data_IF_888938923757
#
_entry.id   IF_888938923757
#
_cell.length_a   1.000
_cell.length_b   1.000
_cell.length_c   1.000
_cell.angle_alpha   90.00
_cell.angle_beta   90.00
_cell.angle_gamma   90.00
#
_symmetry.space_group_name_H-M   'P 1'
#
loop_
_entity.id
_entity.type
_entity.pdbx_description
1 polymer ?
#
# COMPACT_ATOMS: atom_id res chain seq x y z
N UNK A 1 17.07 96.33 -3.44
CA UNK A 1 16.92 94.51 -3.57
C UNK A 1 15.56 93.80 -3.57
N UNK A 2 14.83 93.38 -4.85
CA UNK A 2 14.00 92.35 -4.91
C UNK A 2 13.93 91.81 -3.70
N UNK A 3 12.62 91.75 -3.18
CA UNK A 3 11.56 90.42 -2.16
C UNK A 3 10.91 90.10 -3.45
N UNK A 4 10.44 88.87 -3.67
CA UNK A 4 9.11 88.29 -4.63
C UNK A 4 8.38 88.04 -3.56
N UNK A 5 7.02 88.00 -3.85
CA UNK A 5 5.70 87.86 -3.20
C UNK A 5 6.06 85.96 -2.89
N UNK A 6 5.87 85.29 -1.78
CA UNK A 6 6.00 84.01 -1.54
C UNK A 6 4.99 83.44 -2.70
N UNK A 7 5.54 82.35 -3.20
CA UNK A 7 4.74 81.10 -4.24
C UNK A 7 3.00 80.68 -3.43
N UNK A 8 2.34 80.83 -4.00
CA UNK A 8 0.58 80.23 -3.26
C UNK A 8 0.64 79.04 -3.35
N UNK A 9 -0.24 78.48 -2.44
CA UNK A 9 0.08 76.95 -1.95
C UNK A 9 -0.68 75.87 -3.25
N UNK A 10 0.58 75.63 -3.77
CA UNK A 10 -0.40 75.04 -5.43
C UNK A 10 -1.31 73.66 -4.23
N UNK A 11 -2.88 73.51 -4.81
CA UNK A 11 -3.71 73.15 -4.74
C UNK A 11 -3.36 71.64 -5.21
N UNK A 12 -3.05 70.28 -4.35
CA UNK A 12 -2.97 69.42 -4.99
C UNK A 12 -3.94 68.81 -6.38
N UNK A 13 -3.59 67.96 -7.45
CA UNK A 13 -4.94 68.03 -8.11
C UNK A 13 -5.29 66.96 -6.99
N UNK A 14 -6.87 67.01 -6.63
CA UNK A 14 -7.75 66.15 -6.20
C UNK A 14 -7.97 64.92 -7.04
N UNK A 15 -7.51 64.41 -8.17
CA UNK A 15 -7.86 63.24 -8.88
C UNK A 15 -7.04 62.25 -8.46
N UNK A 16 -7.54 61.31 -7.47
CA UNK A 16 -7.34 60.14 -7.10
C UNK A 16 -7.40 59.54 -8.11
N UNK A 17 -6.68 58.07 -8.36
CA UNK A 17 -7.26 57.01 -9.20
C UNK A 17 -8.21 56.57 -8.83
N UNK A 18 -8.93 56.17 -9.46
CA UNK A 18 -10.00 55.29 -9.21
C UNK A 18 -9.52 53.65 -8.42
N UNK A 19 -10.37 53.33 -7.43
CA UNK A 19 -9.89 52.09 -7.07
C UNK A 19 -9.76 50.92 -7.86
N UNK A 20 -8.87 50.08 -7.24
CA UNK A 20 -9.14 48.72 -8.16
C UNK A 20 -10.12 48.37 -8.03
N UNK A 21 -10.23 47.17 -9.42
CA UNK A 21 -11.93 46.89 -9.23
C UNK A 21 -11.59 45.46 -8.48
N UNK A 22 -12.73 45.48 -7.80
CA UNK A 22 -13.27 44.32 -7.22
C UNK A 22 -12.74 42.70 -7.15
N UNK A 23 -12.38 42.30 -6.27
CA UNK A 23 -11.60 40.99 -6.80
C UNK A 23 -13.09 40.10 -7.10
N UNK A 24 -12.69 39.20 -8.11
CA UNK A 24 -14.04 38.30 -8.76
C UNK A 24 -14.81 37.92 -7.80
N UNK A 25 -16.03 37.98 -7.53
CA UNK A 25 -16.83 37.41 -6.48
C UNK A 25 -16.87 35.95 -6.52
N UNK A 26 -16.14 35.10 -5.86
CA UNK A 26 -15.99 33.81 -5.67
C UNK A 26 -17.51 32.94 -5.10
N UNK A 27 -17.75 32.51 -5.61
CA UNK A 27 -19.19 31.35 -5.50
C UNK A 27 -18.93 30.52 -3.95
N UNK A 28 -20.41 30.71 -3.28
CA UNK A 28 -19.60 30.38 -1.94
C UNK A 28 -19.57 29.10 -1.54
N UNK A 29 -19.01 28.75 -0.69
CA UNK A 29 -18.95 27.14 -1.21
C UNK A 29 -19.99 26.80 -0.31
N UNK A 30 -20.18 25.09 -0.06
CA UNK A 30 -21.19 24.19 0.48
C UNK A 30 -20.18 23.96 2.02
N UNK A 31 -21.55 24.85 2.55
CA UNK A 31 -20.73 25.05 4.10
C UNK A 31 -21.66 24.12 5.42
N UNK A 32 -22.50 23.32 4.76
CA UNK A 32 -23.23 22.58 5.53
C UNK A 32 -23.32 21.27 5.36
N UNK A 33 -23.17 20.02 6.23
CA UNK A 33 -23.10 18.74 5.89
C UNK A 33 -21.51 18.30 5.83
N UNK A 34 -20.62 19.04 5.83
CA UNK A 34 -19.12 18.50 5.90
C UNK A 34 -18.75 17.32 6.93
N UNK A 35 -19.38 17.12 7.82
CA UNK A 35 -18.46 15.98 8.33
C UNK A 35 -19.00 14.53 8.13
N UNK A 36 -20.58 15.12 7.22
CA UNK A 36 -20.88 13.94 7.07
C UNK A 36 -20.25 13.18 5.69
N UNK A 37 -20.26 14.80 4.69
CA UNK A 37 -19.18 14.28 3.59
C UNK A 37 -18.08 13.75 3.46
N UNK A 38 -17.07 14.05 4.69
CA UNK A 38 -16.03 13.36 4.81
C UNK A 38 -16.38 11.98 5.37
N UNK A 39 -17.25 11.90 6.50
CA UNK A 39 -17.57 10.46 6.80
C UNK A 39 -17.46 9.18 5.73
N UNK A 40 -18.78 9.72 5.01
CA UNK A 40 -19.07 9.18 4.00
C UNK A 40 -17.96 8.32 3.28
N UNK A 41 -16.84 9.39 2.76
CA UNK A 41 -15.64 9.43 2.08
C UNK A 41 -14.37 8.18 2.50
N UNK A 42 -14.45 8.51 3.99
CA UNK A 42 -13.30 8.11 4.58
C UNK A 42 -13.89 6.48 4.95
N UNK A 43 -15.15 6.26 5.11
CA UNK A 43 -15.90 4.74 5.55
C UNK A 43 -15.42 4.16 4.02
N UNK A 44 -15.96 4.73 2.66
CA UNK A 44 -15.87 4.22 1.69
C UNK A 44 -14.21 3.79 0.92
N UNK A 45 -13.52 4.40 1.26
CA UNK A 45 -12.46 4.35 1.19
C UNK A 45 -11.22 3.22 1.94
N UNK A 46 -11.66 3.04 3.25
CA UNK A 46 -11.49 2.34 4.23
C UNK A 46 -12.12 0.87 3.84
N UNK A 47 -13.11 0.76 3.18
CA UNK A 47 -14.06 -0.74 2.83
C UNK A 47 -13.28 -1.13 1.72
N UNK A 48 -12.81 -0.18 0.62
CA UNK A 48 -12.36 -0.63 -0.69
C UNK A 48 -11.30 -0.66 -0.09
N UNK A 49 -10.53 -0.27 0.73
CA UNK A 49 -8.68 -0.69 1.34
C UNK A 49 -8.90 -1.80 1.93
N UNK A 50 -9.72 -2.08 2.76
CA UNK A 50 -10.31 -3.33 3.25
C UNK A 50 -10.19 -4.50 2.28
N UNK A 51 -10.88 -4.54 1.47
CA UNK A 51 -11.52 -5.68 0.27
C UNK A 51 -10.06 -5.61 -0.52
N UNK A 52 -8.96 -4.88 -1.31
CA UNK A 52 -7.90 -4.92 -1.66
C UNK A 52 -7.22 -5.65 -0.70
N UNK A 53 -6.98 -5.40 0.89
CA UNK A 53 -5.92 -6.20 1.63
C UNK A 53 -6.73 -7.65 1.67
N UNK A 54 -7.89 -7.54 1.89
CA UNK A 54 -7.76 -9.24 2.07
C UNK A 54 -8.15 -9.94 0.66
N UNK A 55 -8.06 -9.16 -0.42
CA UNK A 55 -8.14 -10.27 -1.60
C UNK A 55 -6.32 -10.18 -1.81
N UNK A 56 -5.33 -9.42 -1.65
CA UNK A 56 -4.29 -9.69 -1.77
C UNK A 56 -3.98 -10.79 -0.91
N UNK A 57 -3.90 -11.33 0.14
CA UNK A 57 -3.84 -12.18 1.21
C UNK A 57 -4.38 -13.65 0.40
N UNK A 58 -5.33 -13.65 -0.14
CA UNK A 58 -6.10 -14.29 -0.75
C UNK A 58 -4.86 -15.14 -1.61
N UNK A 59 -4.62 -13.99 -2.36
CA UNK A 59 -4.34 -14.52 -3.77
C UNK A 59 -2.64 -14.44 -3.77
N UNK A 60 -1.87 -13.97 -2.81
CA UNK A 60 -0.50 -13.41 -2.80
C UNK A 60 -0.13 -14.83 -1.86
N UNK A 61 -1.06 -15.35 -1.02
CA UNK A 61 -0.61 -16.50 0.58
C UNK A 61 -1.43 -17.69 0.39
N UNK A 62 -2.44 -17.75 0.82
CA UNK A 62 -3.58 -18.51 0.74
C UNK A 62 -3.49 -19.32 -0.46
N UNK A 63 -3.83 -18.73 -1.91
CA UNK A 63 -3.76 -19.67 -2.78
C UNK A 63 -2.51 -20.57 -3.29
N UNK A 64 -1.14 -19.94 -3.38
CA UNK A 64 -0.18 -20.14 -4.21
C UNK A 64 0.35 -21.76 -2.59
N UNK A 65 -0.15 -21.46 -1.28
CA UNK A 65 0.52 -22.10 -0.03
C UNK A 65 -0.30 -23.50 -0.98
N UNK A 66 -1.50 -23.44 -0.84
CA UNK A 66 -2.94 -24.65 -1.26
C UNK A 66 -2.17 -25.09 -2.31
N UNK A 67 -2.04 -24.27 -3.38
CA UNK A 67 -1.40 -25.23 -4.61
C UNK A 67 -0.13 -25.84 -4.41
N UNK A 68 0.98 -25.23 -3.68
CA UNK A 68 1.96 -26.21 -3.37
C UNK A 68 2.04 -27.22 -2.48
N UNK A 69 1.17 -27.26 -1.27
CA UNK A 69 0.60 -28.54 -0.98
C UNK A 69 0.06 -29.58 -1.56
N UNK A 70 -0.91 -28.99 -2.83
CA UNK A 70 -1.35 -29.95 -3.55
C UNK A 70 -0.45 -30.47 -4.48
N UNK A 71 0.40 -29.88 -4.81
CA UNK A 71 1.48 -30.37 -6.02
C UNK A 71 2.26 -31.67 -4.72
N UNK A 72 2.52 -31.02 -3.85
CA UNK A 72 3.70 -32.10 -2.63
C UNK A 72 2.76 -33.32 -2.84
N UNK A 73 1.76 -33.62 -2.07
CA UNK A 73 0.78 -34.55 -2.10
C UNK A 73 0.64 -35.43 -3.53
N UNK A 74 0.87 -34.91 -4.25
CA UNK A 74 0.09 -35.33 -6.43
C UNK A 74 1.13 -35.69 -6.61
N UNK A 75 2.45 -35.10 -5.86
CA UNK A 75 4.04 -35.91 -6.47
C UNK A 75 4.90 -36.49 -5.43
N UNK A 76 3.96 -36.54 -4.47
CA UNK A 76 4.71 -37.45 -2.77
C UNK A 76 5.06 -38.86 -3.56
N UNK A 77 5.97 -39.06 -3.87
CA UNK A 77 6.48 -40.58 -4.06
C UNK A 77 7.26 -41.08 -2.61
N UNK A 78 6.18 -40.96 -1.23
CA UNK A 78 6.23 -41.13 0.04
C UNK A 78 7.13 -42.26 0.49
N UNK A 79 6.89 -43.49 -0.71
CA UNK A 79 7.59 -44.50 -0.18
C UNK A 79 8.99 -44.23 -0.22
N UNK A 80 9.10 -43.88 -1.61
CA UNK A 80 10.67 -43.66 -1.77
C UNK A 80 11.54 -42.55 -0.67
N UNK A 81 10.76 -41.22 -0.94
CA UNK A 81 10.91 -40.76 0.25
C UNK A 81 11.24 -41.25 1.79
N UNK A 82 10.48 -42.19 2.10
CA UNK A 82 10.69 -43.14 3.88
C UNK A 82 11.54 -43.77 3.70
N UNK A 83 12.30 -44.76 2.03
CA UNK A 83 13.37 -45.05 1.83
C UNK A 83 14.44 -44.54 2.12
N UNK A 84 14.89 -43.30 1.33
CA UNK A 84 15.61 -42.57 1.76
C UNK A 84 15.88 -41.93 3.01
N UNK A 85 15.21 -41.75 3.79
CA UNK A 85 15.26 -41.34 4.94
C UNK A 85 15.83 -42.54 6.02
N UNK A 86 15.02 -43.70 5.69
CA UNK A 86 15.34 -44.80 6.78
C UNK A 86 16.92 -45.26 6.10
N UNK A 87 17.13 -44.65 4.95
CA UNK A 87 19.16 -45.00 4.61
C UNK A 87 19.71 -44.17 5.23
N UNK A 88 19.01 -42.80 5.57
CA UNK A 88 19.70 -41.91 6.33
C UNK A 88 19.98 -42.36 7.63
N UNK A 89 19.12 -42.90 8.50
CA UNK A 89 19.06 -43.02 9.59
C UNK A 89 18.21 -42.25 10.65
N UNK A 90 17.43 -41.87 9.97
CA UNK A 90 16.29 -40.48 10.41
C UNK A 90 15.68 -41.50 11.09
N UNK A 91 15.43 -42.53 11.37
CA UNK A 91 14.20 -43.44 12.02
C UNK A 91 15.24 -44.23 12.95
N UNK A 92 14.62 -44.06 14.67
CA UNK A 92 15.46 -45.10 15.51
C UNK A 92 14.29 -46.43 15.59
N UNK A 93 13.15 -46.51 14.45
CA UNK A 93 12.38 -47.81 14.65
C UNK A 93 13.20 -48.73 13.43
N UNK A 94 13.93 -48.22 12.36
CA UNK A 94 14.61 -48.77 11.27
C UNK A 94 16.01 -48.27 11.79
N UNK A 95 16.97 -48.98 12.38
CA UNK A 95 18.23 -48.70 12.34
C UNK A 95 18.97 -49.47 11.11
N UNK A 96 19.52 -47.80 10.73
CA UNK A 96 20.59 -48.13 8.97
C UNK A 96 20.76 -49.22 8.85
N UNK A 97 21.82 -50.24 9.91
CA UNK A 97 22.43 -51.60 9.97
C UNK A 97 20.98 -52.70 9.16
N UNK A 98 20.31 -52.30 9.51
CA UNK A 98 19.09 -53.46 9.24
C UNK A 98 18.79 -53.46 7.68
N UNK A 99 19.19 -52.21 7.02
CA UNK A 99 19.20 -51.87 5.67
C UNK A 99 20.00 -52.49 4.77
N UNK A 100 19.31 -53.18 3.68
CA UNK A 100 20.31 -54.10 2.75
C UNK A 100 21.31 -52.92 1.94
N UNK A 101 21.82 -52.07 2.48
CA UNK A 101 22.48 -50.91 1.08
C UNK A 101 23.74 -51.65 1.36
N UNK A 102 24.38 -52.31 2.14
CA UNK A 102 25.79 -52.85 1.65
C UNK A 102 25.86 -54.03 0.91
N UNK A 103 25.21 -55.00 0.52
CA UNK A 103 25.18 -56.27 0.22
C UNK A 103 24.89 -55.42 -1.44
N UNK A 104 23.96 -54.70 -2.22
CA UNK A 104 24.20 -54.92 -3.50
C UNK A 104 25.29 -53.84 -4.40
N UNK A 105 25.94 -53.32 -3.79
CA UNK A 105 27.70 -52.75 -4.77
C UNK A 105 28.83 -53.72 -4.71
N UNK A 106 28.11 -55.23 -4.79
CA UNK A 106 30.10 -56.17 -4.39
C UNK A 106 29.00 -56.97 -5.65
N UNK A 107 28.91 -56.56 -6.66
CA UNK A 107 28.78 -57.91 -7.98
C UNK A 107 28.67 -57.45 -9.02
#
# INVERSE_FOLDING_TARGET
>A
MSGCPPPSPQVCPQVCPPPPPAPPCRAKPIMRGLHWAQTTKVFTQGCVLAAIGGASIYFFIKRPRIAAYQDYYAKGEFEDWADEMARKGLFQSVPKESLPDNQHMNK
#
